data_IF_696893221317
#
_entry.id   IF_696893221317
#
_cell.length_a   1.000
_cell.length_b   1.000
_cell.length_c   1.000
_cell.angle_alpha   90.00
_cell.angle_beta   90.00
_cell.angle_gamma   90.00
#
_symmetry.space_group_name_H-M   'P 1'
#
loop_
_entity.id
_entity.type
_entity.pdbx_description
1 polymer ?
#
# COMPACT_ATOMS: atom_id res chain seq x y z
N UNK A 1 -49.22 -27.07 -11.37
CA UNK A 1 -48.05 -26.21 -11.27
C UNK A 1 -49.40 -25.03 -11.11
N UNK A 2 -48.97 -23.93 -10.31
CA UNK A 2 -49.55 -22.48 -10.52
C UNK A 2 -51.00 -22.40 -9.71
N UNK A 3 -50.57 -21.15 -8.96
CA UNK A 3 -51.25 -20.47 -7.92
C UNK A 3 -52.62 -19.61 -8.50
N UNK A 4 -53.69 -18.83 -7.85
CA UNK A 4 -52.90 -18.69 -6.06
C UNK A 4 -54.26 -18.09 -5.21
N UNK A 5 -53.92 -17.48 -4.31
CA UNK A 5 -55.40 -16.27 -3.65
C UNK A 5 -55.57 -16.97 -2.34
N UNK A 6 -55.71 -16.57 -1.30
CA UNK A 6 -57.19 -15.79 -0.29
C UNK A 6 -56.47 -15.32 0.83
N UNK A 7 -56.91 -13.73 1.42
CA UNK A 7 -56.55 -13.67 3.03
C UNK A 7 -57.00 -14.49 3.46
N UNK A 8 -57.15 -13.60 4.95
CA UNK A 8 -57.92 -13.40 6.05
C UNK A 8 -57.36 -14.03 7.44
N UNK A 9 -57.38 -13.34 8.16
CA UNK A 9 -57.38 -12.53 9.82
C UNK A 9 -56.67 -13.34 10.78
N UNK A 10 -56.48 -12.58 11.69
CA UNK A 10 -56.09 -12.80 13.25
C UNK A 10 -56.73 -13.17 14.14
N UNK A 11 -55.29 -13.26 15.21
CA UNK A 11 -55.47 -13.06 16.42
C UNK A 11 -54.79 -13.52 17.67
N UNK A 12 -54.63 -12.59 18.54
CA UNK A 12 -54.30 -13.48 19.73
C UNK A 12 -53.05 -13.06 20.50
N UNK A 13 -52.44 -12.17 21.86
CA UNK A 13 -51.65 -12.34 22.28
C UNK A 13 -50.51 -12.02 22.84
N UNK A 14 -50.24 -10.99 23.50
CA UNK A 14 -49.09 -10.40 24.31
C UNK A 14 -48.26 -11.51 24.63
N UNK A 15 -46.83 -11.02 24.83
CA UNK A 15 -46.16 -11.04 25.86
C UNK A 15 -45.04 -9.99 25.97
N UNK A 16 -44.76 -9.02 26.08
CA UNK A 16 -43.28 -7.82 26.46
C UNK A 16 -41.92 -9.46 26.93
N UNK A 17 -41.09 -9.54 26.13
CA UNK A 17 -39.56 -9.56 27.20
C UNK A 17 -38.56 -9.48 25.33
N UNK A 18 -37.47 -8.62 25.66
CA UNK A 18 -36.37 -8.92 24.98
C UNK A 18 -36.92 -8.36 23.66
N UNK A 19 -36.62 -7.16 23.40
CA UNK A 19 -35.79 -6.05 22.20
C UNK A 19 -34.43 -6.43 22.56
N UNK A 20 -33.54 -7.45 21.68
CA UNK A 20 -32.41 -7.71 21.76
C UNK A 20 -32.04 -6.79 20.74
N UNK A 21 -31.93 -5.71 20.27
CA UNK A 21 -31.92 -5.33 19.31
C UNK A 21 -30.22 -5.68 18.91
N UNK A 22 -30.33 -7.28 18.14
CA UNK A 22 -28.79 -7.43 17.71
C UNK A 22 -28.47 -6.30 15.86
N UNK A 23 -27.70 -5.11 16.17
CA UNK A 23 -27.19 -4.54 15.37
C UNK A 23 -25.79 -5.69 15.23
N UNK A 24 -26.00 -6.04 13.89
CA UNK A 24 -25.08 -6.87 13.13
C UNK A 24 -24.09 -6.39 12.52
N UNK A 25 -22.85 -5.68 13.36
CA UNK A 25 -22.27 -4.76 12.74
C UNK A 25 -21.91 -5.66 11.07
N UNK A 26 -22.41 -4.92 10.85
CA UNK A 26 -21.73 -5.37 9.10
C UNK A 26 -20.49 -4.88 9.01
N UNK A 27 -19.07 -5.22 9.37
CA UNK A 27 -18.01 -5.17 8.71
C UNK A 27 -18.40 -4.50 7.32
N UNK A 28 -17.96 -3.32 7.26
CA UNK A 28 -18.06 -2.83 6.16
C UNK A 28 -16.41 -3.02 5.40
N UNK A 29 -16.51 -3.72 4.57
CA UNK A 29 -14.88 -4.14 4.17
C UNK A 29 -14.48 -3.01 2.95
N UNK A 30 -14.97 -1.91 3.01
CA UNK A 30 -15.07 -0.90 1.92
C UNK A 30 -13.60 -0.32 2.23
N UNK A 31 -13.06 -0.33 2.90
CA UNK A 31 -11.92 0.05 2.80
C UNK A 31 -10.35 -0.20 1.72
N UNK A 32 -11.00 -1.67 0.99
CA UNK A 32 -10.30 -2.24 -0.15
C UNK A 32 -10.64 -1.87 -0.90
N UNK A 33 -11.83 -0.93 -1.16
CA UNK A 33 -12.77 -0.46 -2.86
C UNK A 33 -11.62 0.90 -2.88
N UNK A 34 -10.95 1.59 -1.89
CA UNK A 34 -10.24 2.68 -2.11
C UNK A 34 -8.63 2.98 -2.45
N UNK A 35 -8.39 1.45 -2.20
CA UNK A 35 -7.33 1.15 -2.44
C UNK A 35 -6.77 1.31 -3.70
N UNK A 36 -8.01 0.75 -4.58
CA UNK A 36 -8.03 0.03 -6.30
C UNK A 36 -7.32 1.78 -6.65
N UNK A 37 -7.36 2.71 -6.16
CA UNK A 37 -6.90 3.76 -7.03
C UNK A 37 -5.30 4.14 -7.32
N UNK A 38 -4.60 3.41 -5.81
CA UNK A 38 -3.16 3.24 -6.52
C UNK A 38 -2.97 2.53 -7.49
N UNK A 39 -1.61 3.85 -8.39
CA UNK A 39 -1.34 2.73 -9.33
C UNK A 39 -0.48 1.72 -8.90
N UNK A 40 -0.20 0.53 -9.49
CA UNK A 40 0.69 -0.39 -8.52
C UNK A 40 2.08 -0.30 -8.54
N UNK A 41 2.39 0.04 -6.89
CA UNK A 41 3.69 0.84 -5.93
C UNK A 41 4.57 0.30 -7.05
N UNK A 42 4.96 -1.15 -6.88
CA UNK A 42 6.33 -1.68 -7.54
C UNK A 42 6.22 -2.18 -9.01
N UNK A 43 5.13 -1.46 -9.81
CA UNK A 43 4.69 -1.75 -11.13
C UNK A 43 4.80 -0.25 -12.37
N UNK A 44 4.87 0.80 -11.28
CA UNK A 44 4.40 1.86 -11.35
C UNK A 44 4.99 2.38 -12.53
N UNK A 45 6.32 2.33 -12.54
CA UNK A 45 7.61 2.70 -13.72
C UNK A 45 7.49 1.86 -14.83
N UNK A 46 6.83 0.51 -14.99
CA UNK A 46 7.47 -0.17 -16.01
C UNK A 46 6.30 -0.38 -17.23
N UNK A 47 5.15 0.74 -17.02
CA UNK A 47 4.53 0.41 -17.94
C UNK A 47 4.64 1.55 -19.00
N UNK A 48 4.59 0.83 -20.47
CA UNK A 48 4.69 1.87 -21.16
C UNK A 48 3.21 1.87 -22.11
N UNK A 49 3.75 2.17 -23.74
CA UNK A 49 2.87 2.17 -24.51
C UNK A 49 2.55 0.67 -25.39
N UNK A 50 3.84 -0.09 -24.99
CA UNK A 50 3.85 -0.96 -25.44
C UNK A 50 3.25 -2.47 -24.31
N UNK A 51 2.68 -1.71 -23.12
CA UNK A 51 2.89 -2.69 -22.12
C UNK A 51 3.55 -2.39 -20.97
N UNK A 52 3.75 -3.76 -20.10
CA UNK A 52 4.74 -3.65 -18.80
C UNK A 52 5.91 -4.42 -19.19
N UNK A 53 7.42 -3.57 -18.95
CA UNK A 53 8.35 -3.94 -19.21
C UNK A 53 9.14 -3.83 -17.72
N UNK A 54 8.70 -3.97 -17.05
CA UNK A 54 9.17 -4.11 -15.32
C UNK A 54 9.87 -5.58 -15.06
N UNK A 55 10.24 -5.31 -14.19
CA UNK A 55 11.26 -7.02 -13.42
C UNK A 55 10.57 -7.78 -12.22
N UNK A 56 9.20 -7.58 -11.80
CA UNK A 56 8.38 -8.39 -11.07
C UNK A 56 8.32 -9.56 -11.69
N UNK A 57 8.40 -10.81 -10.92
CA UNK A 57 8.42 -11.97 -11.44
C UNK A 57 7.90 -13.14 -10.55
N UNK A 58 6.86 -12.53 -9.57
CA UNK A 58 6.36 -13.55 -8.46
C UNK A 58 4.82 -13.03 -9.38
N UNK A 59 4.03 -14.23 -8.82
CA UNK A 59 2.50 -13.57 -8.55
C UNK A 59 1.95 -12.87 -7.36
N UNK A 60 0.54 -12.37 -7.14
CA UNK A 60 0.04 -12.01 -6.11
C UNK A 60 0.19 -12.85 -5.06
N UNK A 61 -0.03 -14.23 -5.36
CA UNK A 61 -0.13 -15.45 -4.59
C UNK A 61 1.34 -16.00 -4.63
N UNK A 62 2.42 -14.88 -4.80
CA UNK A 62 3.90 -15.86 -4.32
C UNK A 62 4.49 -16.73 -5.13
N UNK A 63 3.47 -17.20 -6.24
CA UNK A 63 4.28 -17.86 -7.36
C UNK A 63 5.02 -17.35 -8.04
N UNK A 64 6.24 -18.16 -8.10
CA UNK A 64 7.18 -17.68 -9.38
C UNK A 64 7.05 -18.10 -10.53
N UNK A 65 7.25 -17.07 -11.40
CA UNK A 65 6.35 -17.06 -12.97
C UNK A 65 7.68 -17.28 -14.10
N UNK A 66 6.85 -18.20 -14.76
CA UNK A 66 7.42 -19.13 -16.04
C UNK A 66 7.96 -18.12 -16.51
N UNK A 67 9.17 -18.94 -17.82
CA UNK A 67 9.79 -18.06 -19.00
C UNK A 67 8.47 -17.61 -19.72
N UNK A 68 8.30 -16.82 -20.68
CA UNK A 68 7.52 -16.95 -21.46
C UNK A 68 8.21 -17.63 -22.59
N UNK A 69 9.22 -17.97 -23.41
CA UNK A 69 9.92 -19.13 -24.35
C UNK A 69 9.30 -20.28 -24.14
N UNK A 70 8.99 -20.41 -22.91
CA UNK A 70 8.23 -21.89 -22.52
C UNK A 70 6.95 -21.96 -23.36
N UNK A 71 5.96 -20.95 -23.26
CA UNK A 71 4.76 -20.63 -24.57
C UNK A 71 5.44 -20.14 -25.48
N UNK A 72 5.88 -20.45 -26.78
CA UNK A 72 6.39 -19.88 -27.63
C UNK A 72 5.46 -19.20 -28.77
N UNK A 73 3.71 -19.88 -29.02
CA UNK A 73 2.46 -19.69 -29.46
C UNK A 73 2.45 -18.07 -28.93
N UNK A 74 2.54 -17.87 -28.27
CA UNK A 74 1.74 -16.59 -27.30
C UNK A 74 3.19 -15.71 -27.26
N UNK A 75 4.14 -15.76 -27.73
CA UNK A 75 5.43 -14.97 -27.82
C UNK A 75 5.16 -14.28 -29.52
N UNK A 76 4.76 -15.82 -30.23
CA UNK A 76 4.77 -15.52 -31.71
C UNK A 76 3.32 -13.96 -31.41
N UNK A 77 2.15 -14.42 -30.98
CA UNK A 77 1.12 -13.44 -31.17
C UNK A 77 1.28 -12.43 -30.72
N UNK A 78 2.04 -12.41 -29.60
CA UNK A 78 2.37 -10.70 -28.95
C UNK A 78 3.97 -10.23 -29.18
N UNK A 79 4.50 -9.88 -30.56
CA UNK A 79 5.64 -9.62 -31.20
C UNK A 79 5.73 -8.11 -30.79
N UNK A 80 7.12 -8.38 -29.86
CA UNK A 80 7.58 -6.29 -29.62
C UNK A 80 7.09 -6.03 -28.24
N UNK A 81 6.64 -7.21 -27.95
CA UNK A 81 5.74 -6.94 -26.35
C UNK A 81 6.53 -7.23 -25.35
N UNK A 82 8.02 -7.35 -25.22
CA UNK A 82 8.91 -7.58 -23.77
C UNK A 82 8.38 -9.15 -23.59
N UNK A 83 8.00 -9.77 -24.35
CA UNK A 83 8.01 -11.38 -24.36
C UNK A 83 9.25 -12.32 -24.76
N UNK A 84 9.95 -13.15 -23.61
CA UNK A 84 11.61 -13.30 -24.08
C UNK A 84 11.74 -14.35 -22.71
N UNK A 85 13.35 -14.52 -23.18
CA UNK A 85 14.08 -15.45 -22.06
C UNK A 85 14.35 -14.75 -20.59
N UNK A 86 13.04 -14.40 -19.97
CA UNK A 86 12.89 -14.39 -18.99
C UNK A 86 11.15 -14.83 -18.02
N UNK A 87 11.44 -14.37 -16.97
CA UNK A 87 10.42 -14.93 -16.11
C UNK A 87 9.57 -13.55 -15.06
N UNK A 88 9.91 -12.26 -16.10
CA UNK A 88 9.17 -11.12 -15.58
C UNK A 88 8.12 -10.72 -15.95
N UNK A 89 7.14 -10.38 -15.19
CA UNK A 89 5.51 -10.08 -15.84
C UNK A 89 5.67 -9.13 -16.52
N UNK A 90 4.81 -9.50 -17.69
CA UNK A 90 4.24 -8.82 -19.43
C UNK A 90 2.75 -8.42 -18.79
N UNK A 91 2.43 -7.33 -19.78
CA UNK A 91 0.70 -6.76 -20.39
C UNK A 91 1.20 -6.86 -21.27
N UNK A 92 0.97 -7.79 -22.20
CA UNK A 92 0.93 -7.55 -23.56
C UNK A 92 -0.51 -7.56 -24.16
N UNK A 93 -1.53 -7.63 -23.48
CA UNK A 93 -2.92 -7.41 -23.90
C UNK A 93 -3.66 -6.45 -23.42
N UNK A 94 -3.18 -5.70 -22.85
CA UNK A 94 -3.76 -4.21 -21.89
C UNK A 94 -4.66 -4.96 -20.35
N UNK A 95 -4.60 -5.74 -20.07
CA UNK A 95 -4.72 -6.15 -18.47
C UNK A 95 -4.79 -4.99 -17.93
N UNK A 96 -5.70 -5.46 -16.88
CA UNK A 96 -5.74 -4.41 -15.82
C UNK A 96 -4.48 -4.01 -14.41
N UNK A 97 -3.70 -5.57 -14.86
CA UNK A 97 -1.59 -5.33 -14.05
C UNK A 97 -1.48 -6.83 -15.06
N UNK A 98 -0.16 -6.23 -14.77
CA UNK A 98 1.04 -7.57 -15.43
C UNK A 98 0.47 -8.43 -14.55
N UNK A 99 0.80 -10.18 -15.69
CA UNK A 99 0.48 -10.54 -15.61
C UNK A 99 1.78 -11.93 -16.05
N UNK A 100 1.91 -13.06 -15.34
CA UNK A 100 2.67 -14.41 -15.62
C UNK A 100 1.81 -15.58 -15.77
N UNK A 101 2.64 -16.44 -16.45
CA UNK A 101 2.36 -17.86 -16.40
C UNK A 101 3.06 -18.32 -14.92
N UNK A 102 2.15 -19.71 -14.42
CA UNK A 102 3.37 -20.17 -13.01
C UNK A 102 2.72 -21.79 -12.64
N UNK A 103 3.57 -22.38 -12.22
CA UNK A 103 3.05 -23.85 -12.44
C UNK A 103 2.39 -24.09 -11.16
N UNK A 104 0.84 -24.52 -10.60
CA UNK A 104 0.22 -24.71 -10.00
C UNK A 104 0.86 -26.20 -9.23
N UNK A 105 0.42 -26.24 -7.70
CA UNK A 105 0.70 -27.34 -6.92
C UNK A 105 0.31 -28.52 -7.43
N UNK A 106 -0.68 -28.96 -8.95
CA UNK A 106 -0.92 -29.94 -9.49
C UNK A 106 -0.20 -30.49 -10.42
N UNK A 107 0.61 -29.80 -10.85
CA UNK A 107 1.45 -28.95 -11.90
C UNK A 107 0.56 -28.81 -12.93
N UNK A 108 -0.23 -28.32 -12.94
CA UNK A 108 -1.18 -27.35 -13.87
C UNK A 108 -0.34 -26.19 -14.04
N UNK A 109 -0.12 -25.65 -15.27
CA UNK A 109 -0.24 -23.97 -15.96
C UNK A 109 -1.04 -23.61 -15.63
N UNK A 110 -1.08 -22.05 -14.71
CA UNK A 110 -1.80 -21.36 -14.68
C UNK A 110 -1.75 -19.93 -15.37
N UNK A 111 -2.28 -19.08 -15.13
CA UNK A 111 -2.10 -17.24 -15.18
C UNK A 111 -2.80 -16.78 -13.75
N UNK A 112 -1.63 -15.52 -13.50
CA UNK A 112 -2.19 -14.81 -12.48
C UNK A 112 -1.70 -13.48 -12.79
N UNK A 113 -2.26 -12.43 -12.24
CA UNK A 113 -1.67 -11.38 -11.77
C UNK A 113 -0.50 -10.79 -10.94
N UNK A 114 0.53 -10.45 -11.50
CA UNK A 114 1.78 -10.45 -10.75
C UNK A 114 1.29 -9.46 -9.53
N UNK A 115 2.39 -9.54 -8.21
CA UNK A 115 2.45 -8.70 -7.22
C UNK A 115 2.83 -7.48 -7.43
N UNK A 116 2.13 -6.77 -7.65
CA UNK A 116 2.82 -5.24 -7.79
C UNK A 116 2.34 -4.14 -6.61
N UNK A 117 2.05 -4.66 -5.38
CA UNK A 117 1.34 -4.19 -4.49
C UNK A 117 2.48 -4.32 -3.43
N UNK A 118 4.17 -4.56 -3.92
CA UNK A 118 5.27 -4.26 -2.95
C UNK A 118 5.36 -2.65 -2.41
N UNK A 119 5.37 -2.57 -0.93
CA UNK A 119 5.50 -1.27 -0.58
C UNK A 119 3.93 -0.46 -0.55
N UNK A 120 2.98 -1.20 -0.51
CA UNK A 120 2.09 -0.64 -0.25
C UNK A 120 1.87 -0.43 0.88
N UNK A 121 1.39 1.56 1.84
CA UNK A 121 1.44 1.50 2.81
C UNK A 121 -0.25 1.38 3.72
N UNK A 122 0.08 1.25 4.56
CA UNK A 122 -1.72 1.38 5.63
C UNK A 122 -1.31 1.98 6.99
N UNK A 123 -2.20 2.87 7.80
CA UNK A 123 -2.60 3.51 8.64
C UNK A 123 -3.37 2.13 9.77
N UNK A 124 -3.09 2.43 10.83
CA UNK A 124 -3.98 1.01 11.58
C UNK A 124 -4.30 1.43 13.27
N UNK A 125 -5.41 1.31 13.25
CA UNK A 125 -5.77 1.83 15.13
C UNK A 125 -5.43 2.98 15.65
N UNK A 126 -5.05 4.20 14.91
CA UNK A 126 -5.72 5.82 14.75
C UNK A 126 -6.56 6.21 14.97
N UNK A 127 -6.94 7.54 15.90
CA UNK A 127 -8.19 7.83 16.45
C UNK A 127 -8.44 8.34 14.86
N UNK A 128 -8.25 8.78 13.47
CA UNK A 128 -8.79 9.02 11.99
C UNK A 128 -8.02 8.45 11.16
N UNK A 129 -8.33 8.52 9.82
CA UNK A 129 -7.62 7.76 8.36
C UNK A 129 -6.13 8.33 8.31
N UNK A 130 -6.30 9.56 8.70
CA UNK A 130 -4.58 10.32 9.16
C UNK A 130 -3.74 9.92 9.75
N UNK A 131 -3.66 9.02 10.92
CA UNK A 131 -2.85 8.48 12.06
C UNK A 131 -3.19 7.36 12.38
N UNK A 132 -2.34 6.53 12.56
CA UNK A 132 -2.34 4.78 12.77
C UNK A 132 -0.98 4.69 13.07
N UNK A 133 -0.81 2.97 13.60
CA UNK A 133 0.50 2.36 13.57
C UNK A 133 0.49 2.16 11.92
N UNK A 134 1.91 2.35 11.66
CA UNK A 134 2.04 1.99 9.78
C UNK A 134 2.40 0.52 9.35
N UNK A 135 1.78 -0.06 8.57
CA UNK A 135 1.57 -1.50 8.27
C UNK A 135 2.42 -1.01 6.86
N UNK A 136 3.41 -2.17 6.26
CA UNK A 136 3.49 -2.14 4.68
C UNK A 136 3.72 -3.11 4.32
N UNK A 137 2.84 -3.74 3.15
CA UNK A 137 2.65 -4.80 2.29
C UNK A 137 4.52 -5.48 1.54
N UNK A 138 4.82 -6.85 1.80
CA UNK A 138 6.05 -7.09 1.66
C UNK A 138 5.72 -8.43 0.83
N UNK A 139 6.34 -9.07 0.28
CA UNK A 139 6.30 -10.38 0.03
C UNK A 139 4.79 -11.24 0.35
N UNK A 140 3.73 -10.87 -0.03
CA UNK A 140 2.55 -11.85 0.56
C UNK A 140 1.86 -11.17 1.33
N UNK A 141 2.37 -10.03 2.41
CA UNK A 141 2.17 -10.38 3.86
C UNK A 141 2.15 -8.58 4.54
N UNK A 142 1.32 -8.22 5.21
CA UNK A 142 1.59 -7.12 6.05
C UNK A 142 2.54 -7.11 7.09
N UNK A 143 3.81 -6.04 7.21
CA UNK A 143 4.30 -6.23 8.50
C UNK A 143 4.32 -4.98 8.58
N UNK A 144 5.25 -4.77 10.29
CA UNK A 144 5.56 -3.36 10.87
C UNK A 144 6.67 -2.41 10.13
N UNK A 145 6.31 -1.61 10.46
CA UNK A 145 8.12 -0.83 10.37
C UNK A 145 8.83 -0.40 11.94
N UNK A 146 10.11 -0.56 12.26
CA UNK A 146 10.88 -0.68 13.47
C UNK A 146 10.59 0.66 13.30
N UNK A 147 10.19 1.56 14.67
CA UNK A 147 10.37 3.01 15.70
C UNK A 147 12.00 3.43 15.71
N UNK A 148 13.20 1.99 15.29
CA UNK A 148 14.39 2.39 15.13
C UNK A 148 14.91 3.47 14.20
N UNK A 149 15.15 4.71 14.72
CA UNK A 149 15.79 5.98 13.64
C UNK A 149 14.50 6.53 12.62
N UNK A 150 13.00 5.93 13.65
CA UNK A 150 12.04 6.66 12.91
C UNK A 150 11.56 8.32 12.65
N UNK A 151 11.74 8.99 11.44
CA UNK A 151 11.81 10.14 12.24
C UNK A 151 10.91 11.13 10.89
N UNK A 152 10.25 12.01 11.22
CA UNK A 152 9.53 12.99 10.63
C UNK A 152 9.69 12.71 9.24
N UNK A 153 10.92 12.79 8.48
CA UNK A 153 11.53 12.33 7.08
C UNK A 153 10.80 11.44 6.32
N UNK A 154 10.75 10.42 7.22
CA UNK A 154 10.12 9.12 7.18
C UNK A 154 8.58 9.06 7.00
N UNK A 155 8.44 9.71 8.23
CA UNK A 155 6.75 9.64 8.18
C UNK A 155 6.57 10.37 6.94
N UNK A 156 7.02 11.84 7.05
CA UNK A 156 6.22 12.83 5.70
C UNK A 156 6.19 11.93 4.20
N UNK A 157 7.34 11.08 3.98
CA UNK A 157 7.36 9.92 2.55
C UNK A 157 6.31 8.86 2.98
N UNK A 158 5.96 8.55 3.92
CA UNK A 158 4.30 7.75 3.86
C UNK A 158 3.11 8.61 3.61
N UNK A 159 2.89 9.43 4.37
CA UNK A 159 1.82 10.27 4.34
C UNK A 159 1.33 11.17 2.39
N UNK A 160 2.58 11.33 1.75
CA UNK A 160 3.03 11.58 0.66
C UNK A 160 2.01 10.41 -0.27
N UNK A 161 2.75 9.70 0.22
CA UNK A 161 2.37 7.93 -0.59
C UNK A 161 1.00 7.62 -0.25
N UNK A 162 0.27 8.20 0.58
CA UNK A 162 -0.73 7.76 0.83
C UNK A 162 -1.83 8.94 0.38
N UNK A 163 -1.23 9.99 0.20
CA UNK A 163 -2.21 11.07 -0.43
C UNK A 163 -2.89 12.00 0.57
N UNK A 164 -2.19 11.62 1.80
CA UNK A 164 -2.92 12.41 3.30
C UNK A 164 -2.11 13.58 3.68
N UNK A 165 -1.04 13.91 2.67
CA UNK A 165 -0.46 15.70 3.10
C UNK A 165 1.14 15.28 3.01
N UNK A 166 1.47 16.09 2.92
CA UNK A 166 3.33 16.23 2.74
C UNK A 166 3.66 16.36 3.93
N UNK A 167 3.02 16.24 5.09
CA UNK A 167 3.80 16.57 6.58
C UNK A 167 2.78 16.07 7.11
N UNK A 168 4.48 14.22 7.96
CA UNK A 168 3.56 13.54 8.94
C UNK A 168 4.77 13.52 10.23
N UNK A 169 4.19 13.34 11.07
CA UNK A 169 5.19 13.29 12.46
C UNK A 169 5.32 11.45 12.57
N UNK A 170 6.58 11.27 13.20
CA UNK A 170 6.68 10.29 13.56
C UNK A 170 6.46 10.06 15.04
N UNK A 171 5.44 8.99 15.39
CA UNK A 171 5.55 8.09 16.41
C UNK A 171 5.98 7.01 17.07
N UNK A 172 6.69 7.03 18.05
CA UNK A 172 7.18 5.41 18.42
C UNK A 172 6.55 5.03 19.89
N UNK A 173 7.36 4.04 20.37
CA UNK A 173 7.42 3.02 21.23
C UNK A 173 5.63 2.29 21.16
N UNK A 174 4.99 2.03 19.78
CA UNK A 174 3.93 1.47 19.68
C UNK A 174 2.94 2.02 20.19
N UNK A 175 2.59 3.93 19.82
CA UNK A 175 1.71 4.64 20.09
C UNK A 175 0.32 4.33 19.88
N UNK A 176 0.43 3.63 18.93
CA UNK A 176 -1.40 3.36 18.19
C UNK A 176 -1.16 1.48 18.70
N UNK A 177 -0.83 1.61 19.47
CA UNK A 177 -0.58 -0.26 19.89
C UNK A 177 0.02 -1.04 18.85
N UNK A 178 0.89 -2.43 19.62
CA UNK A 178 0.90 -3.34 19.10
C UNK A 178 0.64 -4.10 17.91
N UNK A 179 1.35 -4.26 16.66
CA UNK A 179 0.99 -5.14 15.68
C UNK A 179 0.92 -6.55 16.17
N UNK A 180 0.23 -7.40 15.47
CA UNK A 180 0.74 -9.11 15.39
C UNK A 180 1.73 -9.85 14.47
N UNK A 181 2.08 -9.02 14.18
CA UNK A 181 3.31 -9.49 12.85
C UNK A 181 4.53 -9.16 12.78
N UNK A 182 5.16 -9.54 11.86
CA UNK A 182 6.72 -9.71 11.26
C UNK A 182 7.03 -8.11 10.88
N UNK A 183 8.57 -7.53 11.11
CA UNK A 183 8.87 -6.58 11.13
C UNK A 183 9.48 -6.27 9.81
N UNK A 184 8.55 -5.76 8.35
CA UNK A 184 9.55 -5.19 7.26
C UNK A 184 10.52 -4.62 7.04
N UNK A 185 10.90 -3.85 8.03
CA UNK A 185 11.96 -2.75 8.17
C UNK A 185 12.44 -2.75 9.34
N UNK A 186 13.67 -2.94 9.86
CA UNK A 186 14.39 -2.62 10.53
C UNK A 186 15.04 -1.28 11.12
N UNK A 187 14.85 -0.39 9.95
CA UNK A 187 15.11 1.23 9.61
C UNK A 187 14.78 1.59 8.12
N UNK A 188 14.07 2.49 8.49
CA UNK A 188 13.80 3.14 7.09
C UNK A 188 14.48 4.34 7.04
N UNK A 189 14.78 5.18 6.40
CA UNK A 189 15.91 6.10 6.15
C UNK A 189 16.33 6.81 5.11
N UNK A 190 15.26 7.33 4.64
CA UNK A 190 14.22 8.25 3.65
C UNK A 190 15.30 9.71 3.55
N UNK A 191 15.43 10.24 2.91
CA UNK A 191 15.58 11.72 2.37
C UNK A 191 14.61 12.60 2.90
N UNK A 192 13.70 12.21 2.40
CA UNK A 192 12.42 13.20 2.60
C UNK A 192 11.08 13.61 1.03
N UNK A 193 11.69 12.60 0.15
CA UNK A 193 11.50 13.22 -0.88
C UNK A 193 11.47 12.11 -1.87
N UNK A 194 11.34 10.86 -2.05
CA UNK A 194 10.92 9.65 -1.94
C UNK A 194 9.10 9.78 -2.82
N UNK A 195 9.48 9.11 -3.57
CA UNK A 195 7.98 9.03 -4.04
C UNK A 195 7.55 8.00 -3.36
N UNK A 196 8.18 6.61 -2.93
CA UNK A 196 7.42 5.69 -1.83
C UNK A 196 8.46 5.20 -1.14
N UNK A 197 7.83 4.35 -0.33
CA UNK A 197 8.74 3.77 1.05
C UNK A 197 9.54 2.85 0.37
N UNK A 198 9.51 2.13 -0.69
CA UNK A 198 10.78 1.71 -1.76
C UNK A 198 11.89 2.05 -1.79
N UNK A 199 11.98 3.50 -2.13
CA UNK A 199 12.59 3.76 -2.98
C UNK A 199 13.93 4.90 -1.96
N UNK A 200 13.67 4.72 -0.07
CA UNK A 200 13.83 4.88 0.86
C UNK A 200 15.70 4.44 1.04
N UNK A 201 16.57 4.99 0.53
CA UNK A 201 18.13 4.26 1.59
C UNK A 201 18.03 3.21 2.60
N UNK A 202 16.75 2.44 2.43
CA UNK A 202 16.99 1.43 3.53
C UNK A 202 17.96 0.21 3.76
N UNK A 203 18.64 0.50 4.96
CA UNK A 203 20.11 -0.52 5.36
C UNK A 203 19.12 -1.59 5.61
N UNK A 204 19.05 -2.12 4.74
CA UNK A 204 18.61 -3.59 5.27
C UNK A 204 19.69 -4.48 5.79
N UNK A 205 19.22 -4.76 6.97
CA UNK A 205 20.02 -5.68 8.11
C UNK A 205 21.47 -5.31 8.27
N UNK A 206 21.19 -5.32 9.70
CA UNK A 206 21.94 -5.70 11.52
C UNK A 206 21.10 -5.77 12.24
N UNK A 207 21.10 -6.61 12.14
CA UNK A 207 20.32 -7.63 13.27
C UNK A 207 20.07 -6.48 14.96
N UNK A 208 19.64 -6.17 15.09
CA UNK A 208 18.17 -5.43 16.57
C UNK A 208 17.33 -5.70 16.52
N UNK A 209 16.91 -6.76 17.28
CA UNK A 209 15.67 -7.07 17.72
C UNK A 209 14.41 -6.21 18.10
N UNK A 210 14.22 -5.70 16.90
CA UNK A 210 12.61 -4.86 16.77
C UNK A 210 11.63 -5.62 17.41
N UNK A 211 10.79 -5.92 18.60
CA UNK A 211 9.81 -6.13 19.43
C UNK A 211 8.43 -5.65 19.60
N UNK A 212 8.10 -6.30 19.98
CA UNK A 212 6.67 -6.09 20.20
C UNK A 212 6.74 -4.83 21.18
N UNK A 213 5.91 -3.32 20.85
CA UNK A 213 6.37 -2.54 21.77
C UNK A 213 7.50 -1.68 20.94
N UNK A 214 8.38 -1.69 19.54
CA UNK A 214 8.82 -0.99 18.59
C UNK A 214 7.89 -0.77 17.45
N UNK A 215 6.62 -0.61 17.03
CA UNK A 215 6.08 -0.17 15.89
C UNK A 215 5.90 1.61 15.55
N UNK A 216 6.32 2.04 14.79
CA UNK A 216 6.32 3.06 14.01
C UNK A 216 5.09 3.16 13.73
N UNK A 217 4.75 4.44 14.36
CA UNK A 217 3.49 5.46 14.23
C UNK A 217 3.62 6.52 13.31
N UNK A 218 2.37 7.14 12.72
CA UNK A 218 2.85 7.92 11.98
C UNK A 218 0.84 8.65 12.34
N UNK A 219 0.86 10.00 12.06
CA UNK A 219 0.24 11.48 11.91
C UNK A 219 0.77 12.11 10.75
N UNK A 220 -0.42 12.12 9.91
CA UNK A 220 -0.44 12.98 8.68
C UNK A 220 -1.25 13.95 9.36
N UNK A 221 -0.81 15.52 8.75
CA UNK A 221 -1.16 16.65 9.16
C UNK A 221 -1.37 16.99 7.83
N UNK A 222 -2.79 17.58 7.31
CA UNK A 222 -2.62 18.84 6.40
C UNK A 222 -1.86 19.76 6.65
N UNK A 223 -1.32 20.54 5.66
CA UNK A 223 -0.61 22.12 6.24
C UNK A 223 -1.32 22.24 6.88
N UNK A 224 -1.16 23.17 8.44
CA UNK A 224 -1.82 23.82 8.92
C UNK A 224 -1.67 25.21 9.11
N UNK A 225 -3.05 25.82 8.51
CA UNK A 225 -3.34 26.71 7.85
C UNK A 225 -3.71 27.45 6.50
N UNK A 226 -3.98 28.46 6.28
CA UNK A 226 -4.14 29.11 4.38
C UNK A 226 -2.48 29.39 4.44
N UNK A 227 -1.66 29.39 5.08
CA UNK A 227 -0.58 29.97 4.98
C UNK A 227 0.60 28.77 3.63
N UNK A 228 1.10 29.11 3.10
CA UNK A 228 2.08 28.70 1.95
C UNK A 228 2.74 27.81 2.81
N UNK A 229 3.08 26.27 2.57
CA UNK A 229 3.60 25.40 3.05
C UNK A 229 5.46 25.48 3.41
N UNK A 230 5.82 25.09 4.18
CA UNK A 230 7.18 25.48 4.55
C UNK A 230 8.38 24.27 4.70
N UNK A 231 9.03 24.41 4.37
CA UNK A 231 10.13 22.78 5.12
C UNK A 231 11.76 23.47 4.94
N UNK A 232 12.23 22.37 6.04
CA UNK A 232 13.56 22.81 5.62
C UNK A 232 14.40 21.96 4.90
N UNK A 233 14.94 22.72 4.03
CA UNK A 233 16.43 21.86 3.38
C UNK A 233 18.00 21.94 3.46
N UNK A 234 18.51 21.19 3.08
CA UNK A 234 19.82 20.81 2.90
C UNK A 234 20.63 21.51 4.88
N UNK A 235 19.77 20.88 5.62
CA UNK A 235 20.13 20.85 6.55
C UNK A 235 21.02 19.19 7.11
N UNK A 236 21.30 19.19 8.27
CA UNK A 236 21.93 18.17 8.67
C UNK A 236 21.08 17.45 9.42
N UNK A 237 20.51 17.89 10.52
CA UNK A 237 18.98 17.36 11.36
C UNK A 237 17.73 18.02 10.98
N UNK A 238 16.96 17.73 11.20
CA UNK A 238 15.30 17.17 10.81
C UNK A 238 14.82 19.01 11.56
N UNK A 239 15.62 19.76 12.46
CA UNK A 239 15.68 20.89 13.15
C UNK A 239 16.52 22.17 12.51
N UNK A 240 17.02 21.73 11.20
CA UNK A 240 18.00 22.71 10.67
C UNK A 240 17.75 22.68 9.08
N UNK A 241 17.97 23.88 8.77
CA UNK A 241 18.56 24.37 7.31
C UNK A 241 17.48 25.55 6.63
N UNK A 242 17.48 25.58 5.58
CA UNK A 242 17.37 26.68 4.90
C UNK A 242 15.74 26.47 4.68
N UNK A 243 14.86 27.19 4.73
CA UNK A 243 13.18 27.28 4.65
C UNK A 243 12.96 27.63 3.04
N UNK A 244 12.27 26.98 3.15
CA UNK A 244 12.00 27.02 1.44
C UNK A 244 10.09 26.66 1.62
N UNK A 245 9.28 27.84 1.05
CA UNK A 245 7.86 27.92 0.96
C UNK A 245 7.04 27.36 -0.96
N UNK A 246 6.29 26.48 -0.68
CA UNK A 246 5.91 26.12 -1.92
C UNK A 246 4.69 27.33 -2.05
N UNK A 247 4.56 28.07 -3.63
CA UNK A 247 4.36 29.22 -3.56
C UNK A 247 3.86 28.62 -5.53
N UNK A 248 2.81 29.02 -5.96
CA UNK A 248 2.79 28.56 -7.47
C UNK A 248 2.96 27.81 -7.93
N UNK A 249 3.24 26.11 -7.54
CA UNK A 249 3.02 24.57 -7.68
C UNK A 249 4.55 24.58 -7.82
N UNK A 250 5.48 25.42 -7.28
CA UNK A 250 6.88 25.21 -6.87
C UNK A 250 7.47 25.65 -5.51
N UNK A 251 8.50 25.06 -5.33
CA UNK A 251 9.36 25.24 -4.02
C UNK A 251 10.20 26.17 -4.28
N UNK A 252 10.70 27.54 -2.97
CA UNK A 252 11.42 28.58 -3.98
C UNK A 252 11.43 29.50 -2.02
N UNK A 253 12.96 29.95 -2.34
CA UNK A 253 13.31 30.67 -0.63
C UNK A 253 13.78 32.10 -0.84
N UNK A 254 13.08 32.59 -2.27
CA UNK A 254 13.15 34.32 -2.47
C UNK A 254 11.78 34.85 -2.97
N UNK A 255 11.18 35.38 -2.46
CA UNK A 255 9.86 36.78 -3.16
C UNK A 255 11.09 37.41 -4.10
N UNK A 256 11.13 37.68 -5.21
CA UNK A 256 11.36 38.63 -6.11
C UNK A 256 10.12 38.59 -6.49
#
# INVERSE_FOLDING_TARGET
MDLPTKEIVAFIVAFCCWLHARAEVIADDSYLNTVQNAAPLSCSEGFTELGYNGTVSQTDSGSPCLKWTEFPDYVQQYPGRGLGEHSYCRNPDRESNPWCFFRQSSGAIGWAYCDCHQGVARLVGGPSPTSGRLEVYLNGQWGAVCDAHWTDRDASVICRQLGLGDIGTALQNSHFGAGSGIFHYERLGCRGNEASILRCQSRKFVTSDCNHGNEAGVVCAPPEGNDAPLRLVDGSEEFEGRVEVFHGGRWGHRLR
#
